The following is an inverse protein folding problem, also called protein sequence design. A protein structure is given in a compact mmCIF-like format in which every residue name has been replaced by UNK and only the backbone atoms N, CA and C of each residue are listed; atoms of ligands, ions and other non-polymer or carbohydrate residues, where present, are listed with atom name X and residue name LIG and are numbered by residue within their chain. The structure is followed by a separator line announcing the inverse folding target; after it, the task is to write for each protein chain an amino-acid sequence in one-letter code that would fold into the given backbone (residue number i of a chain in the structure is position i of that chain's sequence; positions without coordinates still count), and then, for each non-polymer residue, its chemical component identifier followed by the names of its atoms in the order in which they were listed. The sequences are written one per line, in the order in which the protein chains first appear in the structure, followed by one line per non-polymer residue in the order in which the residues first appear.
data_IF_577822494158
#
_entry.id   IF_577822494158
#
_cell.length_a   1.000
_cell.length_b   1.000
_cell.length_c   1.000
_cell.angle_alpha   90.00
_cell.angle_beta   90.00
_cell.angle_gamma   90.00
#
_symmetry.space_group_name_H-M   'P 1'
#
loop_
_entity.id
_entity.type
_entity.pdbx_description
1 polymer ?
#
# COMPACT_ATOMS: atom_id res chain seq x y z
N UNK A 1 22.37 8.06 -11.62
CA UNK A 1 22.24 8.93 -10.79
C UNK A 1 22.47 10.29 -10.70
N UNK A 2 22.57 11.41 -10.08
CA UNK A 2 23.07 12.56 -10.28
C UNK A 2 24.19 12.76 -8.81
N UNK A 3 25.35 13.34 -8.87
CA UNK A 3 25.78 13.88 -8.28
C UNK A 3 25.19 14.75 -7.00
N UNK A 4 25.61 14.64 -5.81
CA UNK A 4 25.37 15.43 -4.77
C UNK A 4 25.19 17.39 -5.58
N UNK A 5 26.05 17.54 -6.21
CA UNK A 5 26.61 18.88 -6.04
C UNK A 5 25.67 19.41 -7.35
N UNK A 6 25.41 18.35 -8.12
CA UNK A 6 24.19 19.18 -9.17
C UNK A 6 22.75 18.75 -9.14
N UNK A 7 22.46 18.13 -8.06
CA UNK A 7 21.12 17.91 -7.27
C UNK A 7 20.80 18.96 -6.68
N UNK A 8 21.81 19.35 -5.65
CA UNK A 8 21.99 20.61 -4.66
C UNK A 8 21.64 21.96 -5.70
N UNK A 9 22.51 22.20 -6.94
CA UNK A 9 22.32 23.15 -8.18
C UNK A 9 21.04 23.01 -8.32
N UNK A 10 20.48 21.73 -8.74
CA UNK A 10 19.67 22.09 -9.63
C UNK A 10 18.07 22.19 -7.93
N UNK A 11 18.50 21.70 -7.29
CA UNK A 11 17.19 21.39 -6.03
C UNK A 11 17.30 23.16 -5.07
N UNK A 12 18.43 23.98 -5.32
CA UNK A 12 18.52 25.06 -4.23
C UNK A 12 17.55 26.33 -4.21
N UNK A 13 16.92 26.89 -3.37
CA UNK A 13 15.99 27.61 -3.17
C UNK A 13 16.13 28.81 -3.90
N UNK A 14 16.35 28.80 -5.06
CA UNK A 14 16.63 29.68 -6.12
C UNK A 14 15.47 29.85 -6.88
N UNK A 15 14.68 31.54 -7.24
CA UNK A 15 14.10 31.69 -8.17
C UNK A 15 13.75 30.99 -9.15
N UNK A 16 14.92 30.75 -9.92
CA UNK A 16 15.06 30.08 -11.14
C UNK A 16 15.38 28.92 -10.93
N UNK A 17 14.76 27.91 -9.85
CA UNK A 17 14.96 26.35 -9.63
C UNK A 17 13.64 25.67 -10.61
N UNK A 18 12.71 26.31 -10.95
CA UNK A 18 11.94 25.75 -12.07
C UNK A 18 12.10 25.82 -13.31
N UNK A 19 13.04 26.85 -13.38
CA UNK A 19 13.46 26.88 -14.83
C UNK A 19 14.69 26.06 -15.38
N UNK A 20 15.52 26.07 -14.41
CA UNK A 20 16.37 24.93 -14.61
C UNK A 20 16.14 23.26 -14.62
N UNK A 21 15.21 23.49 -13.63
CA UNK A 21 14.55 21.70 -13.84
C UNK A 21 14.00 21.71 -14.76
N UNK A 22 13.02 23.01 -15.39
CA UNK A 22 12.08 22.15 -16.80
C UNK A 22 13.63 22.00 -17.92
N UNK A 23 14.65 22.83 -18.06
CA UNK A 23 15.36 23.19 -19.02
C UNK A 23 16.34 21.86 -18.85
N UNK A 24 16.64 20.95 -18.14
CA UNK A 24 17.26 19.91 -17.87
C UNK A 24 16.36 19.02 -17.81
N UNK A 25 15.42 19.04 -17.82
CA UNK A 25 14.36 17.34 -17.39
C UNK A 25 14.03 16.22 -18.23
N UNK A 26 14.78 16.80 -19.80
CA UNK A 26 14.27 15.84 -20.86
C UNK A 26 15.86 14.96 -20.94
N UNK A 27 16.75 15.69 -20.47
CA UNK A 27 18.30 14.86 -20.06
C UNK A 27 18.26 13.79 -18.81
N UNK A 28 17.94 14.45 -18.34
CA UNK A 28 17.10 13.26 -16.78
C UNK A 28 17.36 11.98 -16.73
N UNK A 29 18.10 10.76 -16.54
CA UNK A 29 17.46 9.55 -16.21
C UNK A 29 16.32 9.45 -15.42
N UNK A 30 15.36 8.78 -15.28
CA UNK A 30 14.32 8.22 -14.35
C UNK A 30 14.80 8.31 -13.05
N UNK A 31 15.81 7.67 -12.92
CA UNK A 31 16.10 7.93 -11.53
C UNK A 31 16.42 8.98 -10.69
N UNK A 32 16.94 9.82 -11.86
CA UNK A 32 17.80 11.38 -11.30
C UNK A 32 16.16 12.11 -11.63
N UNK A 33 15.48 12.16 -12.54
CA UNK A 33 13.79 12.98 -11.97
C UNK A 33 13.62 12.71 -10.53
N UNK A 34 13.40 11.20 -10.44
CA UNK A 34 12.84 11.01 -9.08
C UNK A 34 13.79 11.51 -7.83
N UNK A 35 15.10 11.68 -7.93
CA UNK A 35 16.10 12.04 -6.91
C UNK A 35 15.68 13.90 -7.16
N UNK A 36 15.83 14.35 -8.10
CA UNK A 36 15.34 16.08 -8.01
C UNK A 36 13.60 15.87 -7.48
N UNK A 37 12.63 15.51 -7.66
CA UNK A 37 11.33 14.92 -7.02
C UNK A 37 11.53 15.12 -5.49
N UNK A 38 12.34 14.18 -5.03
CA UNK A 38 12.47 13.90 -3.44
C UNK A 38 13.11 15.11 -2.77
N UNK A 39 13.89 15.73 -3.59
CA UNK A 39 14.53 16.86 -3.19
C UNK A 39 14.05 18.11 -2.61
N UNK A 40 13.37 18.82 -3.92
CA UNK A 40 12.27 19.44 -3.95
C UNK A 40 11.19 19.35 -2.58
N UNK A 41 10.83 18.29 -2.75
CA UNK A 41 9.74 17.96 -1.61
C UNK A 41 10.48 18.32 -0.36
N UNK A 42 11.44 17.41 0.19
CA UNK A 42 12.03 17.61 1.27
C UNK A 42 12.56 18.89 1.99
N UNK A 43 13.07 19.96 0.94
CA UNK A 43 13.48 21.64 0.97
C UNK A 43 12.44 22.46 1.64
N UNK A 44 11.72 22.89 0.66
CA UNK A 44 10.75 23.89 1.11
C UNK A 44 9.50 23.75 1.29
N UNK A 45 9.09 22.15 0.57
CA UNK A 45 7.20 22.41 0.67
C UNK A 45 6.59 21.19 1.66
N UNK A 46 7.27 21.09 2.94
CA UNK A 46 6.50 19.65 4.01
C UNK A 46 5.02 19.52 3.60
N UNK A 47 4.61 19.06 2.93
CA UNK A 47 3.14 18.32 2.34
C UNK A 47 2.60 18.97 1.42
N UNK A 48 3.45 19.73 0.47
CA UNK A 48 2.98 20.52 -0.61
C UNK A 48 3.85 19.89 -1.91
N UNK A 49 3.53 19.42 -2.68
CA UNK A 49 4.23 19.43 -4.63
C UNK A 49 3.86 20.91 -5.20
N UNK A 50 5.12 21.52 -5.62
CA UNK A 50 5.02 22.83 -6.63
C UNK A 50 4.02 22.35 -7.95
N UNK A 51 3.29 23.27 -8.11
CA UNK A 51 2.78 22.86 -9.19
C UNK A 51 3.23 22.65 -10.80
N UNK A 52 4.36 23.46 -10.89
CA UNK A 52 4.99 23.45 -11.87
C UNK A 52 5.89 22.12 -12.10
N UNK A 53 6.06 21.47 -10.84
CA UNK A 53 6.89 20.26 -10.67
C UNK A 53 6.34 19.13 -11.43
N UNK A 54 5.15 18.84 -10.59
CA UNK A 54 3.38 18.74 -10.99
C UNK A 54 3.28 18.70 -12.61
N UNK A 55 3.19 19.60 -12.77
CA UNK A 55 3.21 20.04 -14.46
C UNK A 55 4.35 19.51 -15.64
N UNK A 56 5.38 19.98 -15.10
CA UNK A 56 6.77 19.07 -16.02
C UNK A 56 6.92 17.35 -15.62
N UNK A 57 5.96 16.58 -14.47
CA UNK A 57 6.17 15.04 -14.44
C UNK A 57 4.78 14.98 -15.26
N UNK A 58 3.86 15.41 -15.29
CA UNK A 58 2.51 14.52 -15.97
C UNK A 58 2.84 14.70 -17.31
N UNK A 59 3.80 15.34 -18.30
CA UNK A 59 4.65 15.19 -19.19
C UNK A 59 5.23 14.31 -19.90
N UNK A 60 5.79 13.82 -18.68
CA UNK A 60 7.28 13.07 -18.64
C UNK A 60 7.26 11.27 -19.61
N UNK A 61 8.11 11.08 -20.34
CA UNK A 61 7.53 9.89 -20.85
C UNK A 61 7.64 8.81 -20.31
N UNK A 62 8.16 8.99 -19.13
CA UNK A 62 8.38 7.65 -18.58
C UNK A 62 7.02 7.50 -17.21
N UNK A 63 6.30 6.33 -17.53
CA UNK A 63 5.34 6.14 -16.66
C UNK A 63 5.38 6.50 -15.08
N UNK A 64 6.22 6.05 -14.54
CA UNK A 64 6.80 6.34 -13.25
C UNK A 64 6.44 8.02 -12.52
N UNK A 65 7.25 8.46 -13.92
CA UNK A 65 7.45 10.21 -13.15
C UNK A 65 5.62 10.57 -13.28
N UNK A 66 5.03 10.58 -14.62
CA UNK A 66 3.51 10.70 -14.88
C UNK A 66 2.74 10.29 -13.73
N UNK A 67 2.61 8.93 -12.81
CA UNK A 67 2.49 8.34 -11.62
C UNK A 67 2.55 8.93 -10.56
N UNK A 68 3.89 9.62 -10.07
CA UNK A 68 4.28 10.16 -9.29
C UNK A 68 3.29 11.71 -9.26
N UNK A 69 2.98 12.20 -10.58
CA UNK A 69 2.67 13.12 -10.38
C UNK A 69 1.00 13.57 -10.31
N UNK A 70 0.30 12.92 -11.01
CA UNK A 70 -0.95 12.16 -11.04
C UNK A 70 -0.94 12.21 -9.45
N UNK A 71 -0.14 11.23 -9.39
CA UNK A 71 -0.67 10.99 -7.04
C UNK A 71 -0.58 12.06 -6.31
N UNK A 72 0.73 13.00 -6.33
CA UNK A 72 0.66 13.63 -5.63
C UNK A 72 -0.03 15.54 -6.58
N UNK A 73 -1.24 15.44 -7.23
CA UNK A 73 -1.94 16.21 -7.49
C UNK A 73 -3.46 16.01 -7.47
N UNK A 74 -3.84 16.74 -5.96
CA UNK A 74 -5.22 16.82 -5.83
C UNK A 74 -6.26 16.90 -6.73
N UNK A 75 -6.60 15.57 -7.60
CA UNK A 75 -7.86 16.10 -8.37
C UNK A 75 -9.46 16.38 -7.98
N UNK A 76 -9.58 17.32 -8.06
CA UNK A 76 -11.36 17.95 -7.42
C UNK A 76 -12.33 16.99 -7.98
N UNK A 77 -12.73 15.70 -7.26
CA UNK A 77 -14.19 14.90 -7.16
C UNK A 77 -14.96 15.87 -7.77
N UNK A 78 -15.33 15.30 -8.85
CA UNK A 78 -16.92 16.19 -9.79
C UNK A 78 -18.07 15.95 -8.60
N UNK A 79 -17.61 14.74 -7.76
CA UNK A 79 -18.99 14.42 -6.59
C UNK A 79 -18.85 15.38 -5.81
N UNK A 80 -17.25 15.20 -4.92
CA UNK A 80 -17.35 16.01 -3.68
C UNK A 80 -17.59 17.70 -4.03
N UNK A 81 -17.80 18.19 -5.09
CA UNK A 81 -18.32 20.20 -5.28
C UNK A 81 -19.81 19.90 -5.28
N UNK A 82 -20.42 18.95 -5.13
CA UNK A 82 -21.77 18.61 -4.87
C UNK A 82 -22.65 18.09 -3.78
N UNK A 83 -21.78 17.84 -2.96
CA UNK A 83 -21.90 17.42 -1.49
C UNK A 83 -22.65 18.43 -0.79
N UNK A 84 -23.83 18.84 -0.01
CA UNK A 84 -24.46 20.32 0.31
C UNK A 84 -24.13 20.20 1.74
N UNK A 85 -22.61 20.87 1.57
CA UNK A 85 -22.49 21.44 2.90
C UNK A 85 -22.42 23.00 3.08
N UNK A 86 -23.55 23.48 3.50
CA UNK A 86 -24.24 24.79 3.70
C UNK A 86 -23.20 26.00 3.80
N UNK A 87 -22.27 25.35 4.41
CA UNK A 87 -21.07 26.81 4.55
C UNK A 87 -19.71 27.08 3.85
N UNK A 88 -19.81 26.04 2.93
CA UNK A 88 -18.46 25.50 2.05
C UNK A 88 -19.01 26.02 0.40
N UNK A 89 -19.05 27.17 -0.19
CA UNK A 89 -18.65 27.33 -1.10
C UNK A 89 -18.03 26.24 -2.92
N UNK A 90 -19.06 25.85 -3.70
CA UNK A 90 -18.35 24.82 -4.53
C UNK A 90 -17.14 25.21 -4.88
N UNK A 91 -15.87 24.72 -4.88
CA UNK A 91 -14.79 24.82 -5.58
C UNK A 91 -15.09 25.08 -6.92
N UNK A 92 -14.77 26.22 -7.77
CA UNK A 92 -14.32 26.21 -8.78
C UNK A 92 -13.11 25.93 -9.44
N UNK A 93 -13.47 24.70 -10.07
CA UNK A 93 -12.54 23.99 -10.29
C UNK A 93 -11.55 24.85 -11.56
N UNK A 94 -10.47 25.20 -11.71
CA UNK A 94 -9.73 25.71 -13.02
C UNK A 94 -9.39 24.97 -14.33
N UNK A 95 -9.92 25.22 -15.74
CA UNK A 95 -9.78 24.58 -16.72
C UNK A 95 -8.76 23.51 -16.85
N UNK A 96 -7.12 24.51 -16.67
CA UNK A 96 -5.98 23.30 -16.53
C UNK A 96 -5.97 22.55 -15.43
N UNK A 97 -6.98 22.55 -14.89
CA UNK A 97 -6.87 21.05 -13.73
C UNK A 97 -7.96 19.90 -14.44
N UNK A 98 -9.17 20.61 -15.06
CA UNK A 98 -9.59 19.55 -15.65
C UNK A 98 -9.14 19.01 -16.62
N UNK A 99 -8.17 19.95 -17.80
CA UNK A 99 -7.41 19.16 -18.85
C UNK A 99 -6.43 18.00 -18.15
N UNK A 100 -5.90 18.70 -16.85
CA UNK A 100 -4.60 17.60 -16.45
C UNK A 100 -5.46 16.13 -15.88
N UNK A 101 -6.77 16.40 -15.71
CA UNK A 101 -7.59 15.20 -15.36
C UNK A 101 -7.98 14.03 -16.62
N UNK A 102 -8.58 15.24 -17.46
CA UNK A 102 -9.05 14.02 -18.37
C UNK A 102 -7.40 13.46 -18.86
N UNK A 103 -5.94 14.05 -19.14
CA UNK A 103 -4.80 13.66 -19.52
C UNK A 103 -4.55 12.30 -18.95
N UNK A 104 -4.72 12.30 -17.55
CA UNK A 104 -4.28 11.17 -16.19
C UNK A 104 -5.28 10.31 -16.92
N UNK A 105 -6.78 10.63 -17.15
CA UNK A 105 -7.64 9.57 -17.54
C UNK A 105 -7.65 8.74 -18.52
N UNK A 106 -6.87 9.76 -19.65
CA UNK A 106 -6.80 9.03 -21.04
C UNK A 106 -5.07 8.33 -20.85
N UNK A 107 -3.77 8.75 -19.92
CA UNK A 107 -2.98 8.55 -19.91
C UNK A 107 -2.97 6.50 -20.68
N UNK A 108 -1.87 5.70 -21.68
CA UNK A 108 -1.90 4.85 -21.80
C UNK A 108 -1.26 3.45 -20.36
N UNK A 109 -0.62 4.21 -19.70
CA UNK A 109 -0.56 3.78 -18.30
C UNK A 109 -1.41 3.25 -17.18
N UNK A 110 -1.97 2.01 -17.16
CA UNK A 110 -3.25 1.57 -16.08
C UNK A 110 -2.76 2.12 -14.62
N UNK A 111 -1.40 2.21 -14.43
CA UNK A 111 -1.12 2.67 -13.33
C UNK A 111 -1.20 4.30 -12.78
N UNK A 112 -1.31 5.04 -14.07
CA UNK A 112 -1.62 6.51 -13.97
C UNK A 112 -2.98 6.82 -13.96
N UNK A 113 -3.90 6.07 -14.86
CA UNK A 113 -4.74 6.27 -14.72
C UNK A 113 -5.34 5.62 -13.07
N UNK A 114 -4.74 4.92 -12.46
CA UNK A 114 -5.43 4.56 -10.97
C UNK A 114 -5.09 5.64 -10.31
N UNK A 115 -4.28 6.58 -10.31
CA UNK A 115 -4.33 7.62 -9.37
C UNK A 115 -5.08 8.74 -9.29
N UNK A 116 -6.30 8.56 -10.09
CA UNK A 116 -7.33 9.53 -10.18
C UNK A 116 -8.38 9.42 -9.47
N UNK A 117 -8.64 8.20 -8.29
CA UNK A 117 -9.50 7.84 -7.68
C UNK A 117 -9.25 7.70 -6.23
N UNK A 118 -9.74 9.31 -5.55
CA UNK A 118 -9.31 9.18 -4.30
C UNK A 118 -10.58 9.02 -3.55
N UNK A 119 -11.28 8.33 -3.94
CA UNK A 119 -13.13 8.35 -2.92
C UNK A 119 -12.88 6.80 -2.39
N UNK A 120 -13.54 6.18 -1.22
CA UNK A 120 -13.77 5.18 -0.94
C UNK A 120 -14.63 4.25 -1.56
N UNK A 121 -15.60 4.96 -2.59
CA UNK A 121 -16.35 4.36 -3.66
C UNK A 121 -15.46 3.94 -4.05
N UNK A 122 -14.31 3.64 -4.94
CA UNK A 122 -13.46 3.57 -5.49
C UNK A 122 -12.60 2.34 -5.55
N UNK A 123 -13.24 1.30 -4.62
CA UNK A 123 -12.59 0.21 -3.99
C UNK A 123 -13.42 -0.81 -3.96
N UNK A 124 -14.47 -0.80 -4.53
CA UNK A 124 -15.61 -2.30 -4.34
C UNK A 124 -15.93 -2.05 -5.85
N UNK A 125 -15.99 -1.30 -6.45
CA UNK A 125 -16.32 -1.16 -8.13
C UNK A 125 -15.07 -1.46 -8.98
N UNK A 126 -13.53 -1.41 -8.52
CA UNK A 126 -12.26 -0.91 -9.47
C UNK A 126 -11.61 -2.42 -9.29
N UNK A 127 -10.83 -2.40 -10.46
CA UNK A 127 -9.54 -3.09 -10.60
C UNK A 127 -9.21 -3.49 -9.68
N UNK A 128 -7.91 -4.38 -9.01
CA UNK A 128 -6.75 -4.89 -8.12
C UNK A 128 -5.92 -3.30 -8.06
N UNK A 129 -5.65 -3.52 -9.06
CA UNK A 129 -4.27 -2.06 -9.58
C UNK A 129 -5.11 -0.54 -8.68
N UNK A 130 -6.43 -0.55 -8.80
CA UNK A 130 -6.37 0.97 -8.84
C UNK A 130 -7.07 1.46 -6.89
N UNK A 131 -7.48 -0.41 -6.20
CA UNK A 131 -7.24 -0.11 -5.29
C UNK A 131 -5.75 -0.51 -4.49
N UNK A 132 -5.05 -1.19 -4.79
CA UNK A 132 -3.59 -1.39 -4.61
C UNK A 132 -2.85 0.40 -4.60
N UNK A 133 -3.13 1.23 -5.62
CA UNK A 133 -2.33 2.12 -5.99
C UNK A 133 -3.50 3.62 -4.70
N UNK A 134 -4.38 3.47 -4.37
CA UNK A 134 -5.47 3.91 -3.46
C UNK A 134 -4.79 3.51 -1.99
N UNK A 135 -5.09 1.97 -1.60
CA UNK A 135 -4.72 2.13 -0.23
C UNK A 135 -2.67 2.23 -0.12
N UNK A 136 -2.13 2.35 -0.94
CA UNK A 136 -0.64 2.41 -0.95
C UNK A 136 -0.72 4.13 -0.88
N UNK A 137 -1.39 4.95 -0.73
CA UNK A 137 -1.42 6.26 -1.01
C UNK A 137 -2.12 6.86 -0.05
N UNK A 138 -2.89 6.21 1.05
CA UNK A 138 -3.33 6.68 1.72
C UNK A 138 -3.27 5.39 3.38
N UNK A 139 -3.58 6.71 4.70
CA UNK A 139 -2.85 5.80 6.06
C UNK A 139 -3.88 4.96 6.63
N UNK A 140 -3.43 4.77 7.85
CA UNK A 140 -4.22 3.21 8.37
C UNK A 140 -5.47 3.74 8.75
N UNK A 141 -6.01 5.02 8.52
CA UNK A 141 -7.63 5.08 8.99
C UNK A 141 -8.47 4.42 7.79
N UNK A 142 -7.61 4.84 6.66
CA UNK A 142 -8.42 4.57 5.33
C UNK A 142 -8.08 2.72 4.58
N UNK A 143 -7.50 2.53 5.59
CA UNK A 143 -7.28 0.58 4.83
C UNK A 143 -8.20 -0.05 6.07
N UNK A 144 -8.72 0.73 7.13
CA UNK A 144 -9.75 0.05 7.75
C UNK A 144 -11.19 0.32 7.07
N UNK A 145 -11.26 1.49 7.21
CA UNK A 145 -12.50 1.68 5.92
C UNK A 145 -12.87 0.82 4.96
N UNK A 146 -11.66 0.66 4.29
CA UNK A 146 -11.84 -0.03 3.20
C UNK A 146 -11.93 -1.30 3.00
N UNK A 147 -11.26 -1.81 4.26
CA UNK A 147 -11.35 -3.58 4.25
C UNK A 147 -13.13 -3.84 4.39
N UNK A 148 -13.99 -2.94 5.60
CA UNK A 148 -15.12 -3.20 5.61
C UNK A 148 -15.94 -3.39 4.83
N UNK A 149 -15.63 -2.15 4.31
CA UNK A 149 -16.72 -2.02 2.63
C UNK A 149 -16.48 -2.90 1.64
N UNK A 150 -15.08 -3.54 1.75
CA UNK A 150 -14.73 -4.62 0.51
C UNK A 150 -15.32 -6.03 1.32
N UNK A 151 -15.29 -6.44 2.58
CA UNK A 151 -15.79 -7.42 2.73
C UNK A 151 -17.46 -7.71 2.81
N UNK A 152 -18.12 -5.78 2.92
CA UNK A 152 -20.06 -6.01 2.66
C UNK A 152 -20.06 -6.21 1.67
N UNK A 153 -18.90 -5.95 0.50
CA UNK A 153 -19.51 -6.22 -1.13
C UNK A 153 -19.03 -7.25 -1.74
N UNK A 154 -18.81 -8.53 -0.55
CA UNK A 154 -18.52 -9.95 -1.06
C UNK A 154 -16.87 -9.72 -2.06
N UNK A 155 -16.28 -9.08 -1.75
CA UNK A 155 -15.17 -8.83 -1.98
C UNK A 155 -14.26 -10.35 -2.10
N UNK A 156 -13.00 -11.16 -2.80
CA UNK A 156 -12.65 -12.46 -1.94
C UNK A 156 -11.76 -12.54 -1.04
N UNK A 157 -11.51 -13.56 -0.36
CA UNK A 157 -11.01 -13.68 0.79
C UNK A 157 -9.15 -13.51 0.18
N UNK A 158 -9.08 -14.19 -0.93
CA UNK A 158 -7.71 -14.45 -1.69
C UNK A 158 -7.39 -12.86 -1.93
N UNK A 159 -8.29 -12.17 -2.87
CA UNK A 159 -8.17 -10.74 -3.27
C UNK A 159 -7.68 -9.54 -2.15
N UNK A 160 -8.48 -10.20 -0.88
CA UNK A 160 -8.45 -8.95 0.02
C UNK A 160 -6.86 -9.51 0.99
N UNK A 161 -6.80 -10.51 1.00
CA UNK A 161 -5.18 -10.73 1.63
C UNK A 161 -4.36 -10.39 0.56
N UNK A 162 -3.95 -10.51 -0.81
CA UNK A 162 -3.14 -10.06 -1.31
C UNK A 162 -2.72 -9.04 -1.50
N UNK A 163 -4.10 -7.93 -1.59
CA UNK A 163 -3.67 -6.90 -1.35
C UNK A 163 -3.71 -6.09 -0.13
N UNK A 164 -3.91 -6.41 0.89
CA UNK A 164 -3.32 -5.88 2.40
C UNK A 164 -1.86 -6.20 2.77
N UNK A 165 -1.61 -7.52 2.37
CA UNK A 165 -0.26 -8.03 2.77
C UNK A 165 0.75 -7.24 2.54
N UNK A 166 0.75 -6.37 0.97
CA UNK A 166 1.46 -5.42 0.50
C UNK A 166 1.81 -4.31 1.64
N UNK A 167 0.39 -3.97 2.27
CA UNK A 167 0.25 -2.66 2.68
C UNK A 167 0.24 -2.52 4.10
N UNK A 168 0.48 -3.80 4.69
CA UNK A 168 0.51 -3.94 6.52
C UNK A 168 2.46 -4.31 6.09
N UNK A 169 2.95 -4.71 5.15
CA UNK A 169 4.45 -4.98 5.14
C UNK A 169 5.33 -3.45 5.39
N UNK A 170 4.50 -2.33 4.84
CA UNK A 170 4.82 -1.27 4.54
C UNK A 170 5.58 -0.71 6.34
N UNK A 171 6.96 -0.11 5.94
CA UNK A 171 7.51 0.53 7.72
C UNK A 171 6.63 1.15 7.87
N UNK A 172 6.31 2.41 7.36
CA UNK A 172 5.54 3.64 7.91
C UNK A 172 4.07 2.94 8.43
N UNK A 173 3.36 2.03 7.60
CA UNK A 173 2.29 1.49 8.59
C UNK A 173 2.27 0.58 9.55
N UNK A 174 3.53 -0.40 9.40
CA UNK A 174 3.87 -1.09 10.65
C UNK A 174 4.19 -0.48 11.82
N UNK A 175 5.09 1.12 11.46
CA UNK A 175 5.13 2.23 12.74
C UNK A 175 3.99 2.50 13.01
N UNK A 176 3.27 2.83 12.03
CA UNK A 176 2.03 3.30 12.67
C UNK A 176 0.91 2.57 13.55
N UNK A 177 1.05 1.31 13.16
CA UNK A 177 0.34 -0.03 13.98
C UNK A 177 0.70 -0.07 15.09
N UNK A 178 2.22 -0.25 15.41
CA UNK A 178 2.80 -0.60 16.38
C UNK A 178 3.01 0.51 17.57
N UNK A 179 3.19 1.81 17.01
CA UNK A 179 3.16 3.02 17.91
C UNK A 179 2.00 3.29 18.78
N UNK A 180 2.57 3.24 20.19
CA UNK A 180 1.75 4.03 21.72
C UNK A 180 1.72 5.37 20.92
N UNK A 181 1.12 5.99 20.32
CA UNK A 181 0.81 7.31 20.00
C UNK A 181 0.18 8.23 20.71
N UNK A 182 0.69 8.87 21.71
CA UNK A 182 0.46 9.73 22.80
C UNK A 182 -0.43 11.31 22.06
N UNK A 183 -1.54 10.78 21.31
CA UNK A 183 -2.43 11.72 20.59
C UNK A 183 -2.46 12.84 21.62
N UNK A 184 -2.36 14.54 20.90
CA UNK A 184 -2.09 15.93 21.64
C UNK A 184 -3.13 16.24 22.05
N UNK A 185 -4.78 15.49 21.20
CA UNK A 185 -5.87 16.15 21.48
C UNK A 185 -6.81 15.09 21.25
N UNK A 186 -7.75 15.11 22.09
CA UNK A 186 -8.85 14.24 22.75
C UNK A 186 -9.74 13.73 21.18
N UNK A 187 -9.45 14.57 19.77
CA UNK A 187 -10.50 14.14 19.35
C UNK A 187 -9.85 13.19 17.88
N UNK A 188 -8.47 12.94 18.02
CA UNK A 188 -7.93 12.48 17.27
C UNK A 188 -8.28 11.08 18.01
N UNK A 189 -7.51 10.91 19.28
CA UNK A 189 -7.95 10.12 20.25
C UNK A 189 -8.84 8.73 19.91
N UNK A 190 -10.04 9.99 19.72
CA UNK A 190 -11.33 9.43 19.74
C UNK A 190 -11.29 8.65 18.17
N UNK A 191 -11.26 9.32 16.93
CA UNK A 191 -11.29 8.46 15.94
C UNK A 191 -10.41 7.51 15.64
N UNK A 192 -9.08 7.24 16.31
CA UNK A 192 -8.12 6.71 15.87
C UNK A 192 -8.33 5.27 16.98
N UNK A 193 -8.87 5.66 17.72
CA UNK A 193 -10.17 4.54 18.88
C UNK A 193 -11.44 3.79 17.98
N UNK A 194 -11.90 4.44 16.97
CA UNK A 194 -13.23 4.10 16.17
C UNK A 194 -12.25 3.16 15.63
N UNK A 195 -11.27 3.80 14.83
CA UNK A 195 -10.79 2.96 13.50
C UNK A 195 -10.32 1.21 13.86
N UNK A 196 -9.52 1.16 15.43
CA UNK A 196 -9.48 0.15 15.82
C UNK A 196 -10.62 -0.95 16.16
N UNK A 197 -11.91 -0.50 16.37
CA UNK A 197 -12.75 -1.05 16.74
C UNK A 197 -13.65 -1.97 15.56
N UNK A 198 -13.28 -0.38 14.26
CA UNK A 198 -13.88 -1.16 12.89
C UNK A 198 -12.83 -2.13 12.25
N UNK A 199 -11.64 -2.15 12.22
CA UNK A 199 -10.59 -3.14 12.34
C UNK A 199 -10.93 -4.60 12.66
N UNK A 200 -11.00 -4.28 13.92
CA UNK A 200 -11.77 -5.74 14.53
C UNK A 200 -13.14 -6.42 14.25
N UNK A 201 -13.93 -5.14 14.00
CA UNK A 201 -15.44 -5.84 13.34
C UNK A 201 -15.57 -6.52 11.91
N UNK A 202 -14.25 -5.54 10.93
CA UNK A 202 -13.99 -6.51 9.78
C UNK A 202 -13.20 -7.55 9.83
N UNK A 203 -12.32 -7.98 10.78
CA UNK A 203 -12.15 -8.95 11.40
C UNK A 203 -12.62 -10.39 11.67
N UNK A 204 -13.70 -9.76 11.77
CA UNK A 204 -15.25 -11.41 12.34
C UNK A 204 -15.64 -11.05 11.02
N UNK A 205 -15.39 -10.45 10.36
CA UNK A 205 -16.42 -10.61 8.51
C UNK A 205 -15.43 -11.48 7.34
N UNK A 206 -13.91 -11.21 8.09
CA UNK A 206 -13.03 -12.06 6.87
C UNK A 206 -13.00 -13.20 6.83
N UNK A 207 -12.57 -13.58 5.97
CA UNK A 207 -12.45 -15.34 5.75
C UNK A 207 -11.25 -15.48 6.35
N UNK A 208 -10.89 -16.71 6.45
CA UNK A 208 -9.48 -17.53 7.22
C UNK A 208 -8.03 -16.77 6.37
N UNK A 209 -8.02 -16.39 5.75
CA UNK A 209 -6.59 -16.02 5.34
C UNK A 209 -6.26 -14.21 5.53
N UNK A 210 -7.54 -13.78 5.21
CA UNK A 210 -7.75 -12.20 5.56
C UNK A 210 -7.13 -12.07 7.64
N UNK A 211 -8.21 -13.04 7.99
CA UNK A 211 -8.62 -13.26 9.63
C UNK A 211 -6.65 -13.17 9.91
N UNK A 212 -6.09 -14.49 9.60
CA UNK A 212 -4.75 -14.45 9.73
C UNK A 212 -4.03 -13.05 9.76
N UNK A 213 -3.64 -12.56 8.57
CA UNK A 213 -2.84 -11.32 8.37
C UNK A 213 -3.21 -10.52 9.19
N UNK A 214 -4.69 -10.19 9.35
CA UNK A 214 -5.19 -8.96 10.23
C UNK A 214 -5.59 -9.40 11.59
N UNK A 215 -5.40 -10.37 12.27
CA UNK A 215 -5.34 -10.68 13.71
C UNK A 215 -3.78 -10.68 13.87
N UNK A 216 -2.86 -10.67 13.37
CA UNK A 216 -1.34 -10.49 13.40
C UNK A 216 -0.80 -9.18 13.79
N UNK A 217 -1.64 -8.28 12.95
CA UNK A 217 -1.19 -7.01 12.55
C UNK A 217 -2.43 -5.64 12.97
N UNK A 218 -3.60 -5.70 13.48
CA UNK A 218 -4.25 -4.90 13.94
C UNK A 218 -3.84 -4.79 15.72
N UNK A 219 -3.59 -3.56 16.31
CA UNK A 219 -3.22 -3.35 17.66
C UNK A 219 -4.59 -3.78 18.30
N UNK A 220 -4.56 -4.02 19.51
CA UNK A 220 -6.00 -3.95 20.59
C UNK A 220 -6.35 -3.09 21.48
N UNK A 221 -5.74 -2.01 21.14
CA UNK A 221 -5.82 -0.32 21.33
C UNK A 221 -5.57 0.45 21.02
N UNK A 222 -5.59 1.85 21.02
CA UNK A 222 -4.93 3.04 19.90
C UNK A 222 -6.00 4.02 20.20
N UNK A 223 -5.08 4.87 20.61
CA UNK A 223 -5.83 6.35 21.14
C UNK A 223 -6.71 6.34 22.24
N UNK A 224 -8.25 6.15 22.26
CA UNK A 224 -9.12 6.05 23.48
C UNK A 224 -9.90 5.29 23.26
N UNK A 225 -9.82 3.97 22.02
CA UNK A 225 -10.32 2.82 21.74
C UNK A 225 -9.46 1.78 22.26
N UNK A 226 -10.06 0.37 22.84
CA UNK A 226 -9.57 -0.46 23.58
C UNK A 226 -10.40 -1.47 23.05
N UNK A 227 -9.91 -2.77 22.69
CA UNK A 227 -10.93 -3.88 22.56
C UNK A 227 -10.86 -4.70 23.31
N UNK A 228 -11.76 -5.14 24.59
CA UNK A 228 -12.37 -6.21 25.91
C UNK A 228 -11.69 -6.86 25.19
N UNK A 229 -11.11 -7.60 26.22
CA UNK A 229 -11.12 -9.22 26.35
C UNK A 229 -12.20 -9.98 26.24
N UNK A 230 -13.24 -10.12 26.35
CA UNK A 230 -14.84 -10.69 26.09
C UNK A 230 -14.87 -10.86 24.75
N UNK A 231 -14.73 -9.66 24.06
CA UNK A 231 -14.94 -9.09 22.26
C UNK A 231 -14.08 -9.89 21.78
N UNK A 232 -12.88 -10.43 22.24
CA UNK A 232 -12.00 -10.79 21.54
C UNK A 232 -12.04 -12.26 21.41
N UNK A 233 -12.61 -12.99 22.87
CA UNK A 233 -13.45 -13.95 23.20
C UNK A 233 -14.31 -14.79 22.36
N UNK A 234 -15.26 -13.51 21.80
CA UNK A 234 -15.98 -13.89 20.98
C UNK A 234 -16.09 -14.15 19.62
N UNK A 235 -15.18 -13.70 19.20
CA UNK A 235 -14.42 -14.26 17.57
C UNK A 235 -14.46 -15.21 16.93
N UNK A 236 -15.04 -15.62 16.36
CA UNK A 236 -14.63 -16.79 15.15
C UNK A 236 -13.46 -17.61 15.34
N UNK A 237 -13.73 -19.49 15.31
CA UNK A 237 -12.30 -20.18 15.50
C UNK A 237 -11.52 -19.70 15.09
N UNK A 238 -11.32 -19.33 13.55
CA UNK A 238 -9.87 -18.87 12.51
C UNK A 238 -9.42 -17.87 12.99
N UNK A 239 -10.34 -16.59 13.40
CA UNK A 239 -9.50 -15.72 14.05
C UNK A 239 -8.77 -15.82 15.85
N UNK A 240 -9.06 -16.72 16.79
CA UNK A 240 -8.81 -16.95 17.82
C UNK A 240 -7.38 -18.22 17.70
N UNK A 241 -7.77 -18.76 16.00
CA UNK A 241 -6.50 -20.00 15.97
C UNK A 241 -5.42 -18.63 15.75
N UNK A 242 -5.62 -17.66 14.98
CA UNK A 242 -4.67 -16.72 14.40
C UNK A 242 -4.11 -16.14 15.71
N UNK A 243 -4.82 -15.56 16.63
CA UNK A 243 -4.35 -14.51 17.72
C UNK A 243 -3.69 -15.58 18.15
N UNK A 244 -4.05 -17.24 18.96
CA UNK A 244 -2.99 -17.71 19.67
C UNK A 244 -1.56 -17.56 19.14
N UNK A 245 -1.13 -17.49 17.67
CA UNK A 245 0.15 -17.10 16.96
C UNK A 245 0.75 -15.99 17.46
N UNK A 246 0.23 -15.04 17.67
CA UNK A 246 0.79 -13.41 17.95
C UNK A 246 1.85 -13.50 19.09
N UNK A 247 2.96 -12.87 18.31
CA UNK A 247 4.01 -12.92 19.11
C UNK A 247 4.46 -11.77 20.35
N UNK A 248 3.41 -10.48 20.18
CA UNK A 248 3.36 -9.57 20.82
C UNK A 248 2.63 -9.55 22.15
N UNK A 249 1.72 -10.79 22.05
CA UNK A 249 1.19 -11.15 23.31
C UNK A 249 0.75 -9.97 24.23
N UNK A 250 -0.81 -9.23 23.29
CA UNK A 250 -0.97 -7.95 24.14
C UNK A 250 -2.31 -8.91 25.00
N UNK A 251 -1.85 -7.94 26.62
CA UNK A 251 -3.09 -8.49 27.70
C UNK A 251 -4.16 -8.88 27.34
N UNK A 252 -4.66 -8.04 26.42
CA UNK A 252 -6.11 -8.15 25.69
C UNK A 252 -6.28 -9.39 25.16
N UNK A 253 -5.23 -10.11 24.51
CA UNK A 253 -5.33 -11.16 23.91
C UNK A 253 -5.23 -12.26 24.41
N UNK A 254 -4.25 -11.94 25.90
CA UNK A 254 -3.85 -13.14 26.39
C UNK A 254 -5.09 -13.41 27.48
N UNK A 255 -5.89 -12.23 28.26
CA UNK A 255 -6.81 -11.99 29.06
C UNK A 255 -7.96 -12.90 28.37
N UNK A 256 -8.23 -13.24 26.84
CA UNK A 256 -9.04 -13.49 25.72
C UNK A 256 -8.89 -15.33 25.90
N UNK A 257 -7.60 -15.37 25.62
CA UNK A 257 -7.33 -16.81 25.36
C UNK A 257 -7.63 -17.55 27.02
N UNK A 258 -7.26 -17.24 28.16
CA UNK A 258 -7.64 -17.75 29.63
C UNK A 258 -8.94 -17.62 29.72
N UNK A 259 -9.71 -16.66 29.19
CA UNK A 259 -11.09 -16.60 29.16
C UNK A 259 -12.23 -18.12 28.75
N UNK A 260 -11.54 -18.31 27.48
CA UNK A 260 -11.57 -19.07 26.43
C UNK A 260 -11.52 -20.90 27.09
N UNK A 261 -10.49 -20.86 27.41
CA UNK A 261 -9.46 -22.07 28.19
C UNK A 261 -10.66 -22.20 29.45
N UNK A 262 -10.73 -21.19 30.41
CA UNK A 262 -11.46 -21.27 31.86
C UNK A 262 -13.09 -21.37 31.78
N UNK A 263 -13.44 -21.22 30.64
CA UNK A 263 -15.12 -21.42 30.41
C UNK A 263 -14.92 -22.26 29.28
N UNK A 264 -14.56 -23.19 29.18
CA UNK A 264 -14.62 -23.56 27.23
C UNK A 264 -15.98 -24.28 27.24
N UNK A 265 -17.15 -24.57 28.25
CA UNK A 265 -18.25 -24.84 27.66
C UNK A 265 -19.40 -23.65 27.28
N UNK A 266 -18.94 -22.48 27.34
CA UNK A 266 -19.36 -21.52 27.00
C UNK A 266 -18.74 -21.15 25.21
N UNK A 267 -17.53 -21.95 24.50
CA UNK A 267 -17.26 -21.50 23.32
C UNK A 267 -16.99 -22.89 22.86
N UNK A 268 -17.74 -22.89 21.60
CA UNK A 268 -17.59 -23.83 20.76
C UNK A 268 -16.15 -24.70 20.69
N UNK A 269 -16.37 -25.78 20.44
CA UNK A 269 -14.81 -26.95 20.60
C UNK A 269 -13.92 -26.45 19.70
N UNK A 270 -14.26 -26.28 18.83
CA UNK A 270 -13.10 -26.01 17.42
C UNK A 270 -12.20 -24.51 18.03
N UNK A 271 -12.87 -23.38 18.65
CA UNK A 271 -12.36 -22.33 19.42
C UNK A 271 -11.06 -23.09 20.43
N UNK A 272 -11.59 -23.62 21.22
CA UNK A 272 -11.24 -24.43 22.61
C UNK A 272 -9.96 -25.23 21.73
N UNK A 273 -10.39 -26.29 20.90
CA UNK A 273 -9.48 -26.74 20.19
C UNK A 273 -7.85 -26.20 19.70
N UNK A 274 -8.35 -25.11 18.65
CA UNK A 274 -7.82 -23.73 17.97
C UNK A 274 -6.71 -23.40 18.68
N UNK A 275 -6.86 -22.71 20.09
CA UNK A 275 -6.37 -22.29 21.29
C UNK A 275 -5.21 -23.52 21.84
N UNK A 276 -6.05 -24.60 22.02
CA UNK A 276 -4.90 -25.42 23.03
C UNK A 276 -3.58 -26.09 21.70
N UNK A 277 -4.06 -26.34 20.84
CA UNK A 277 -3.11 -26.58 19.17
C UNK A 277 -2.06 -25.40 19.50
N UNK A 278 -1.71 -24.24 18.94
CA UNK A 278 -1.54 -22.89 19.48
C UNK A 278 -0.40 -22.82 20.48
N UNK A 279 -1.05 -23.27 21.69
CA UNK A 279 -0.13 -22.86 22.79
C UNK A 279 0.64 -24.43 23.24
N UNK A 280 0.67 -25.76 22.44
CA UNK A 280 0.91 -26.76 22.54
C UNK A 280 2.59 -26.86 21.09
N UNK A 281 2.07 -26.14 20.31
CA UNK A 281 3.13 -25.37 19.43
C UNK A 281 4.14 -24.86 19.89
N UNK A 282 3.40 -23.83 20.33
CA UNK A 282 4.55 -22.44 21.03
C UNK A 282 5.12 -23.11 22.36
N UNK A 283 4.94 -23.87 22.66
CA UNK A 283 5.52 -24.94 24.30
C UNK A 283 6.90 -25.95 23.28
N UNK A 284 6.44 -26.39 22.07
CA UNK A 284 7.93 -27.61 21.00
C UNK A 284 8.77 -26.56 20.82
N UNK A 285 9.00 -25.10 20.25
CA UNK A 285 9.50 -24.26 19.40
C UNK A 285 10.13 -23.79 20.15
N UNK A 286 9.64 -22.74 21.53
CA UNK A 286 10.11 -22.07 22.31
C UNK A 286 9.85 -20.68 21.41
N UNK A 287 10.48 -19.60 22.20
CA UNK A 287 10.50 -17.71 21.74
C UNK A 287 10.86 -17.98 19.84
N UNK A 288 10.89 -19.13 19.66
CA UNK A 288 11.48 -18.65 17.79
C UNK A 288 10.33 -18.65 17.40
N UNK A 289 10.58 -17.21 16.74
CA UNK A 289 9.86 -17.06 16.22
C UNK A 289 8.90 -17.63 14.85
N UNK A 290 8.07 -17.87 14.69
CA UNK A 290 7.03 -18.60 13.84
C UNK A 290 7.04 -17.33 12.68
N UNK A 291 7.98 -16.86 11.81
CA UNK A 291 7.60 -16.16 10.89
C UNK A 291 6.73 -17.52 10.10
N UNK A 292 5.73 -16.69 9.34
CA UNK A 292 4.71 -17.41 8.94
C UNK A 292 5.78 -17.59 7.01
N UNK A 293 6.51 -18.41 6.98
CA UNK A 293 7.36 -18.51 6.17
C UNK A 293 6.71 -19.57 4.52
N UNK A 294 5.28 -19.83 5.43
CA UNK A 294 4.69 -20.69 4.27
C UNK A 294 4.35 -19.70 3.10
N UNK A 295 4.65 -18.50 3.21
CA UNK A 295 3.47 -17.66 2.16
C UNK A 295 4.81 -16.86 1.26
N UNK A 296 6.38 -16.74 1.79
CA UNK A 296 7.19 -16.37 1.00
C UNK A 296 7.96 -17.50 0.13
N UNK A 297 7.79 -18.35 0.40
CA UNK A 297 7.97 -19.85 -0.29
C UNK A 297 7.48 -19.70 -1.82
N UNK A 298 6.08 -19.35 -1.59
CA UNK A 298 5.27 -19.36 -3.21
C UNK A 298 5.94 -18.21 -3.96
N UNK A 299 5.93 -16.57 -3.50
CA UNK A 299 6.30 -15.66 -3.69
C UNK A 299 7.91 -16.04 -4.36
N UNK A 300 8.73 -16.84 -3.91
CA UNK A 300 10.41 -16.96 -4.28
C UNK A 300 10.48 -18.07 -5.76
N UNK A 301 8.85 -19.00 -5.24
CA UNK A 301 9.10 -19.86 -6.42
C UNK A 301 8.37 -18.95 -7.65
N UNK A 302 7.27 -18.20 -7.38
CA UNK A 302 6.80 -17.34 -8.65
C UNK A 302 7.96 -16.36 -9.11
N UNK A 303 8.52 -15.96 -8.46
CA UNK A 303 9.66 -14.84 -8.96
C UNK A 303 11.14 -15.70 -9.53
N UNK A 304 11.06 -17.22 -8.84
CA UNK A 304 12.01 -17.54 -9.38
C UNK A 304 11.67 -18.49 -10.87
N UNK A 305 10.49 -18.48 -11.22
CA UNK A 305 10.05 -19.24 -12.50
C UNK A 305 9.60 -17.96 -13.42
N UNK A 306 9.32 -16.36 -13.07
CA UNK A 306 9.47 -15.54 -13.55
C UNK A 306 11.03 -15.01 -14.44
N UNK A 307 11.87 -15.26 -13.35
CA UNK A 307 13.16 -15.13 -13.73
C UNK A 307 13.87 -15.94 -14.76
N UNK A 308 13.63 -17.64 -14.59
CA UNK A 308 13.42 -18.55 -15.68
C UNK A 308 13.22 -18.32 -16.87
N UNK A 309 11.82 -17.44 -17.08
CA UNK A 309 11.29 -17.50 -18.07
C UNK A 309 12.00 -15.92 -18.68
N UNK A 310 12.38 -14.37 -18.34
CA UNK A 310 13.12 -13.74 -18.60
C UNK A 310 14.60 -14.09 -18.81
N UNK A 311 15.44 -14.65 -18.25
CA UNK A 311 16.45 -15.67 -18.80
C UNK A 311 16.06 -16.09 -20.21
N UNK A 312 15.06 -17.17 -20.03
CA UNK A 312 14.74 -17.20 -21.84
C UNK A 312 14.49 -16.35 -22.80
N UNK A 313 14.14 -14.94 -22.13
CA UNK A 313 13.66 -14.07 -23.39
C UNK A 313 14.97 -13.83 -23.86
N UNK A 314 16.03 -13.30 -23.00
CA UNK A 314 17.46 -12.71 -22.95
C UNK A 314 18.24 -13.83 -23.91
N UNK A 315 17.90 -14.57 -23.64
CA UNK A 315 18.89 -16.15 -24.18
C UNK A 315 18.09 -15.87 -26.04
N UNK A 316 17.28 -15.79 -25.96
CA UNK A 316 16.31 -16.29 -27.66
C UNK A 316 17.22 -14.84 -28.03
N UNK A 317 16.66 -13.65 -27.67
CA UNK A 317 17.72 -12.08 -27.93
C UNK A 317 19.15 -12.31 -28.17
N UNK A 318 19.86 -12.99 -27.52
CA UNK A 318 20.88 -12.84 -28.04
C UNK A 318 21.56 -13.95 -28.78
N UNK A 319 20.62 -15.33 -29.41
CA UNK A 319 20.71 -15.88 -30.12
C UNK A 319 20.61 -15.13 -31.40
N UNK A 320 19.51 -14.18 -31.69
CA UNK A 320 18.81 -13.48 -32.87
C UNK A 320 20.33 -12.21 -33.16
N UNK A 321 20.48 -11.88 -31.62
CA UNK A 321 21.64 -11.06 -32.24
C UNK A 321 22.81 -11.47 -32.81
N UNK A 322 23.61 -12.80 -32.42
CA UNK A 322 24.22 -13.24 -32.97
C UNK A 322 24.12 -14.00 -34.84
N UNK A 323 22.88 -13.97 -34.96
CA UNK A 323 22.67 -14.38 -36.53
C UNK A 323 22.42 -13.47 -37.08
N UNK A 324 21.96 -12.04 -36.40
CA UNK A 324 22.16 -10.76 -37.48
C UNK A 324 23.52 -10.24 -37.60
N UNK A 325 23.96 -10.54 -36.87
CA UNK A 325 25.63 -9.89 -37.11
C UNK A 325 26.60 -11.09 -37.58
N UNK A 326 26.22 -12.67 -37.48
CA UNK A 326 27.07 -13.38 -38.76
C UNK A 326 26.27 -13.02 -40.20
N UNK A 327 25.18 -12.91 -40.46
CA UNK A 327 24.22 -12.54 -41.71
C UNK A 327 25.05 -10.98 -42.13
N UNK A 328 25.19 -10.29 -41.24
CA UNK A 328 26.11 -8.57 -41.47
C UNK A 328 27.21 -9.37 -41.86
N UNK A 329 28.37 -9.86 -40.96
CA UNK A 329 29.66 -10.74 -41.70
C UNK A 329 29.76 -10.99 -42.90
N UNK A 330 28.76 -12.37 -43.14
CA UNK A 330 29.04 -12.73 -44.56
C UNK A 330 28.56 -11.82 -45.74
N UNK A 331 27.59 -10.74 -45.71
CA UNK A 331 27.06 -9.63 -46.17
C UNK A 331 28.36 -9.07 -46.53
N UNK A 332 29.15 -8.53 -45.77
CA UNK A 332 30.34 -7.94 -46.23
C UNK A 332 32.10 -8.88 -46.46
N UNK A 333 31.86 -9.84 -46.43
CA UNK A 333 33.32 -10.82 -46.45
C UNK A 333 32.38 -10.85 -48.27
N UNK A 334 31.56 -10.78 -49.07
CA UNK A 334 30.73 -11.15 -50.29
C UNK A 334 31.14 -9.62 -51.04
N UNK A 335 32.09 -8.65 -50.83
CA UNK A 335 32.27 -7.72 -51.67
C UNK A 335 33.74 -7.49 -51.17
N UNK A 336 34.58 -8.57 -52.09
CA UNK A 336 35.77 -8.66 -52.61
C UNK A 336 35.44 -9.49 -54.00
#
# INVERSE_FOLDING_TARGET
MLNEQVLESLTCNAPLRPHLVAAAWSDLSVESKLQVIQAVQSDVYKNETPTWLMQICIDDPAAVVRYWAARNYRFADEKLQNWPIPSVPPRVVPDSEKELLQKTLSDDSALVRACVFDSDKTLTERSQLERLVFIRSSGTAHIVGFLSKALDAGVSDEELTDCLREVLEKPGVLADLKSDVNYRDGDTAYYEGQIVKEGWEALRKAGPKLAHLLAWRLPTSRGLGHISPDVIASMPPHVLDALAYRTDKPKEVEAAIQLVLGSPEKYGDASVSAIKKALEFSSLFGDSDPQPNTFETDRAQEALEALQALRGQVQAVSEQLNAVQEQVAAKRGLIF
#
